data_IF_535880713253
#
_entry.id   IF_535880713253
#
_cell.length_a   1.000
_cell.length_b   1.000
_cell.length_c   1.000
_cell.angle_alpha   90.00
_cell.angle_beta   90.00
_cell.angle_gamma   90.00
#
_symmetry.space_group_name_H-M   'P 1'
#
loop_
_entity.id
_entity.type
_entity.pdbx_description
1 polymer ?
#
# COMPACT_ATOMS: atom_id res chain seq x y z
N UNK A 1 17.09 -17.20 15.23
CA UNK A 1 15.67 -15.85 15.31
C UNK A 1 14.76 -16.24 14.97
N UNK A 2 13.98 -16.92 15.42
CA UNK A 2 12.56 -17.55 15.04
C UNK A 2 11.86 -16.05 15.02
N UNK A 3 11.18 -15.90 13.91
CA UNK A 3 10.22 -14.70 13.38
C UNK A 3 9.05 -15.72 13.88
N UNK A 4 8.45 -14.72 14.84
CA UNK A 4 6.98 -15.61 15.10
C UNK A 4 5.77 -15.93 14.23
N UNK A 5 5.14 -16.99 13.72
CA UNK A 5 3.60 -17.19 13.66
C UNK A 5 3.04 -15.98 13.48
N UNK A 6 2.98 -14.56 14.35
CA UNK A 6 2.34 -13.86 14.09
C UNK A 6 2.65 -12.82 12.99
N UNK A 7 3.54 -12.83 12.44
CA UNK A 7 4.21 -11.77 10.73
C UNK A 7 4.08 -12.46 10.05
N UNK A 8 3.50 -13.89 9.45
CA UNK A 8 2.90 -14.58 8.10
C UNK A 8 1.47 -14.97 8.54
N UNK A 9 0.42 -14.88 9.71
CA UNK A 9 -0.90 -14.61 10.12
C UNK A 9 -1.50 -12.98 10.06
N UNK A 10 -1.15 -12.01 9.48
CA UNK A 10 -1.24 -10.77 9.47
C UNK A 10 -0.71 -9.98 8.90
N UNK A 11 -1.89 -10.19 7.39
CA UNK A 11 -1.47 -9.02 5.90
C UNK A 11 -0.60 -7.65 6.43
N UNK A 12 -1.20 -7.04 7.53
CA UNK A 12 -0.45 -5.93 7.67
C UNK A 12 0.65 -5.88 8.34
N UNK A 13 1.12 -7.03 9.16
CA UNK A 13 2.29 -6.96 9.80
C UNK A 13 2.67 -7.80 8.72
N UNK A 14 2.86 -8.66 7.87
CA UNK A 14 3.78 -9.13 6.74
C UNK A 14 4.18 -7.80 5.57
N UNK A 15 3.07 -6.83 5.34
CA UNK A 15 3.83 -5.88 4.94
C UNK A 15 4.72 -5.40 5.54
N UNK A 16 4.52 -4.28 6.72
CA UNK A 16 5.63 -4.34 7.78
C UNK A 16 7.09 -4.99 7.98
N UNK A 17 6.82 -6.26 7.47
CA UNK A 17 8.44 -6.76 7.52
C UNK A 17 8.61 -6.99 5.98
N UNK A 18 8.04 -6.88 5.06
CA UNK A 18 8.25 -6.36 3.89
C UNK A 18 8.91 -5.30 3.90
N UNK A 19 8.41 -4.30 4.16
CA UNK A 19 8.60 -2.65 4.28
C UNK A 19 10.27 -2.80 4.67
N UNK A 20 10.30 -3.49 6.25
CA UNK A 20 11.95 -3.14 7.16
C UNK A 20 12.75 -3.85 5.72
N UNK A 21 12.55 -5.23 5.15
CA UNK A 21 13.70 -5.94 4.83
C UNK A 21 13.70 -5.87 3.52
N UNK A 22 12.96 -5.34 2.55
CA UNK A 22 13.38 -4.62 1.12
C UNK A 22 13.26 -3.16 0.81
N UNK A 23 12.46 -2.66 1.34
CA UNK A 23 12.87 -1.41 1.11
C UNK A 23 13.85 -0.63 1.82
N UNK A 24 14.73 0.24 1.05
CA UNK A 24 15.54 1.05 2.16
C UNK A 24 15.30 2.35 2.45
N UNK A 25 16.23 2.33 3.69
CA UNK A 25 16.10 3.96 4.18
C UNK A 25 16.28 5.29 3.14
N UNK A 26 15.67 6.39 4.04
CA UNK A 26 15.56 7.70 3.82
C UNK A 26 15.14 7.82 2.06
N UNK A 27 14.07 7.06 1.69
CA UNK A 27 13.24 6.74 0.54
C UNK A 27 12.14 8.04 0.65
N UNK A 28 11.42 8.05 -0.83
CA UNK A 28 9.96 9.15 -0.14
C UNK A 28 9.05 7.92 -0.85
N UNK A 29 7.80 7.95 0.29
CA UNK A 29 6.57 7.21 0.49
C UNK A 29 5.74 7.73 0.19
N UNK A 30 4.75 6.89 0.24
CA UNK A 30 3.20 7.05 0.25
C UNK A 30 2.43 6.43 0.81
N UNK A 31 1.76 6.97 1.46
CA UNK A 31 0.80 5.67 1.85
C UNK A 31 -0.82 6.80 1.27
N UNK A 32 -1.39 5.58 0.82
CA UNK A 32 -2.52 5.71 0.01
C UNK A 32 -4.37 5.60 0.67
N UNK A 33 -3.71 5.39 2.13
CA UNK A 33 -5.20 5.48 2.74
C UNK A 33 -4.68 5.09 4.34
N UNK A 34 -4.48 6.06 4.53
CA UNK A 34 -3.78 7.02 6.14
C UNK A 34 -4.12 6.57 7.38
N UNK A 35 -5.55 6.23 7.29
CA UNK A 35 -6.33 5.93 8.02
C UNK A 35 -6.34 6.75 9.99
N UNK A 36 -5.80 5.70 10.39
CA UNK A 36 -5.25 6.44 11.86
C UNK A 36 -3.78 6.61 11.94
N UNK A 37 -3.45 6.47 10.82
CA UNK A 37 -1.79 6.87 10.90
C UNK A 37 -0.42 5.87 11.29
N UNK A 38 -1.37 4.75 10.95
CA UNK A 38 -0.49 3.64 11.90
C UNK A 38 0.67 3.34 10.72
N UNK A 39 0.36 3.01 9.94
CA UNK A 39 1.50 2.53 8.89
C UNK A 39 2.32 3.81 8.38
N UNK A 40 1.70 4.64 8.54
CA UNK A 40 2.34 6.30 8.47
C UNK A 40 3.76 6.64 9.58
N UNK A 41 3.34 5.91 10.91
CA UNK A 41 3.80 6.21 11.82
C UNK A 41 5.04 5.06 11.82
N UNK A 42 4.36 4.02 11.25
CA UNK A 42 5.77 3.15 11.13
C UNK A 42 6.61 3.08 10.15
N UNK A 43 6.50 3.59 8.79
CA UNK A 43 7.14 3.73 7.75
C UNK A 43 7.93 5.36 8.56
N UNK A 44 7.59 6.12 8.97
CA UNK A 44 8.43 7.44 9.56
C UNK A 44 9.75 6.73 10.66
N UNK A 45 9.19 5.97 11.54
CA UNK A 45 9.97 5.38 12.61
C UNK A 45 11.21 4.18 12.00
N UNK A 46 10.38 3.34 11.09
CA UNK A 46 11.36 2.38 10.81
C UNK A 46 12.20 2.87 9.57
N UNK A 47 12.19 3.93 8.44
CA UNK A 47 12.79 4.30 7.12
C UNK A 47 13.26 5.36 7.27
N UNK A 48 12.80 6.00 8.13
CA UNK A 48 13.28 7.69 8.27
C UNK A 48 13.52 8.22 6.69
N UNK A 49 11.91 8.21 6.13
CA UNK A 49 11.97 8.75 4.67
C UNK A 49 12.30 10.24 4.33
N UNK A 50 12.73 10.26 3.25
CA UNK A 50 12.87 11.95 2.40
C UNK A 50 11.69 12.42 3.06
N UNK A 51 10.68 11.73 2.38
CA UNK A 51 9.23 12.71 2.36
C UNK A 51 8.14 11.61 2.66
N UNK A 52 7.33 11.19 3.19
CA UNK A 52 5.86 10.58 3.73
C UNK A 52 4.80 11.45 3.38
N UNK A 53 4.10 10.91 1.82
CA UNK A 53 2.94 11.39 1.35
C UNK A 53 1.48 10.53 2.05
N UNK A 54 0.91 11.11 3.07
CA UNK A 54 -0.27 10.37 3.37
C UNK A 54 -2.00 10.90 3.33
N UNK A 55 -2.53 10.14 2.28
CA UNK A 55 -4.33 10.85 1.87
C UNK A 55 -4.96 9.96 2.37
N UNK A 56 -5.92 10.56 2.92
CA UNK A 56 -7.42 10.14 3.47
C UNK A 56 -8.55 11.42 2.74
N UNK A 57 -9.62 10.96 2.31
CA UNK A 57 -10.86 11.60 2.51
C UNK A 57 -11.10 12.14 3.76
N UNK A 58 -11.07 11.27 4.80
CA UNK A 58 -11.87 11.88 6.20
C UNK A 58 -10.72 12.96 7.03
N UNK A 59 -11.76 13.89 7.03
CA UNK A 59 -10.95 14.87 8.28
C UNK A 59 -10.50 14.14 9.25
N UNK A 60 -11.29 13.65 10.19
CA UNK A 60 -11.21 11.97 11.26
C UNK A 60 -9.58 11.79 11.03
N UNK A 61 -9.43 11.18 9.92
CA UNK A 61 -8.28 10.70 9.78
C UNK A 61 -7.09 11.41 9.42
N UNK A 62 -7.18 12.31 9.67
CA UNK A 62 -6.44 13.67 9.50
C UNK A 62 -5.92 14.16 10.91
N UNK A 63 -6.91 14.76 11.57
CA UNK A 63 -6.55 14.86 13.07
C UNK A 63 -6.30 13.31 14.02
N UNK A 64 -6.45 11.92 13.80
CA UNK A 64 -5.53 10.88 14.37
C UNK A 64 -4.12 11.19 13.87
N UNK A 65 -3.76 11.16 12.38
CA UNK A 65 -2.85 11.18 11.95
C UNK A 65 -2.02 12.21 12.89
N UNK A 66 -2.16 13.35 12.93
CA UNK A 66 -1.36 14.24 12.90
C UNK A 66 -1.39 14.43 14.76
N UNK A 67 -2.46 13.37 15.34
CA UNK A 67 -1.95 13.39 16.80
C UNK A 67 -0.97 12.20 17.31
N UNK A 68 -1.52 11.32 16.31
CA UNK A 68 0.10 9.95 16.66
C UNK A 68 1.15 10.45 15.90
N UNK A 69 1.62 10.90 15.17
CA UNK A 69 2.58 11.48 14.56
C UNK A 69 3.64 12.46 15.19
N UNK A 70 2.47 13.75 15.64
CA UNK A 70 3.19 15.00 15.80
C UNK A 70 3.79 15.78 14.58
N UNK A 71 4.65 17.22 14.79
CA UNK A 71 5.14 17.68 13.82
C UNK A 71 6.13 16.95 13.48
N UNK A 72 5.89 17.06 12.09
CA UNK A 72 7.60 15.57 11.89
C UNK A 72 7.79 16.62 9.87
N UNK A 73 8.93 17.15 9.40
CA UNK A 73 9.32 18.28 8.34
C UNK A 73 9.04 17.36 7.31
N UNK A 74 9.35 16.00 7.29
CA UNK A 74 8.95 14.83 6.73
C UNK A 74 7.74 14.15 6.32
N UNK A 75 6.84 14.84 6.89
CA UNK A 75 5.04 13.96 6.71
C UNK A 75 4.48 14.82 6.19
N UNK A 76 3.45 14.67 5.52
CA UNK A 76 2.73 15.62 4.73
C UNK A 76 1.17 14.90 4.36
N UNK A 77 0.02 15.52 5.33
CA UNK A 77 -1.06 15.11 5.09
C UNK A 77 -1.91 15.26 4.06
N UNK A 78 -2.19 14.81 2.95
CA UNK A 78 -3.23 15.70 2.02
C UNK A 78 -4.30 15.14 2.17
N UNK A 79 -5.52 15.75 2.72
CA UNK A 79 -7.07 15.29 2.82
C UNK A 79 -7.49 15.61 1.07
N UNK A 80 -7.60 14.59 0.38
CA UNK A 80 -8.12 14.16 -0.86
C UNK A 80 -8.55 12.81 -0.87
N UNK A 81 -9.01 12.24 -1.71
CA UNK A 81 -9.28 11.57 -2.58
C UNK A 81 -7.56 11.02 -3.04
N UNK A 82 -6.76 9.77 -2.91
CA UNK A 82 -6.17 9.24 -3.52
C UNK A 82 -5.90 8.50 -5.33
N UNK A 83 -7.09 8.75 -5.59
CA UNK A 83 -7.01 9.00 -7.23
C UNK A 83 -6.56 10.22 -7.62
N UNK A 84 -6.38 11.68 -7.04
CA UNK A 84 -6.24 12.36 -7.10
C UNK A 84 -4.46 12.70 -6.94
N UNK A 85 -3.63 11.69 -6.82
CA UNK A 85 -2.50 11.68 -6.56
C UNK A 85 -1.39 12.64 -7.45
N UNK A 86 -1.49 12.71 -8.86
CA UNK A 86 -1.16 13.54 -9.98
C UNK A 86 -1.47 14.90 -9.66
N UNK A 87 -2.03 15.32 -8.73
CA UNK A 87 -2.79 16.75 -8.28
C UNK A 87 -1.48 17.22 -7.62
N UNK A 88 -0.76 16.46 -6.71
CA UNK A 88 0.24 16.61 -5.53
C UNK A 88 1.46 15.97 -5.71
N UNK A 89 1.94 15.02 -6.32
CA UNK A 89 3.08 14.42 -6.40
C UNK A 89 3.52 14.39 -7.80
N UNK A 90 4.64 14.58 -8.13
CA UNK A 90 5.40 14.48 -9.89
C UNK A 90 6.59 13.86 -9.52
N UNK A 91 7.11 13.44 -8.48
CA UNK A 91 8.51 12.67 -8.22
C UNK A 91 8.05 11.46 -8.31
N UNK A 92 9.26 10.27 -8.29
CA UNK A 92 9.28 8.60 -8.24
C UNK A 92 8.92 9.06 -6.77
N UNK A 93 8.19 7.86 -6.37
CA UNK A 93 8.34 7.11 -5.49
C UNK A 93 8.72 5.84 -4.88
N UNK A 94 9.39 5.27 -3.57
CA UNK A 94 10.02 4.08 -3.35
C UNK A 94 9.06 3.02 -3.38
N UNK A 95 7.95 3.49 -2.18
CA UNK A 95 7.04 2.82 -1.48
C UNK A 95 6.07 3.63 -1.54
N UNK A 96 4.87 2.74 -2.08
CA UNK A 96 3.26 3.04 -2.07
C UNK A 96 2.68 1.89 -1.01
N UNK A 97 2.21 2.31 -0.06
CA UNK A 97 0.61 1.38 0.66
C UNK A 97 -0.64 1.91 0.65
N UNK A 98 -0.95 0.70 0.89
CA UNK A 98 -3.06 0.50 0.71
C UNK A 98 -2.93 -0.32 1.83
N UNK A 99 -4.28 -0.14 2.50
CA UNK A 99 -4.78 -0.90 3.30
C UNK A 99 -6.20 -0.27 3.29
N UNK A 100 -7.00 -1.17 1.93
CA UNK A 100 -8.16 -1.14 1.55
C UNK A 100 -9.56 -1.34 2.39
N UNK A 101 -10.68 -0.52 2.45
CA UNK A 101 -11.69 -0.81 3.43
C UNK A 101 -11.93 0.29 4.16
N UNK A 102 -12.38 0.46 5.16
CA UNK A 102 -12.70 1.40 5.52
C UNK A 102 -11.90 2.31 7.05
N UNK A 103 -12.41 3.32 7.51
CA UNK A 103 -11.67 3.77 8.68
C UNK A 103 -11.80 3.19 10.11
N UNK A 104 -11.01 1.98 10.94
CA UNK A 104 -11.37 1.83 12.16
C UNK A 104 -12.20 2.18 12.86
N UNK A 105 -13.45 2.03 14.21
CA UNK A 105 -13.91 3.05 14.31
C UNK A 105 -14.63 4.37 13.99
N UNK A 106 -14.48 4.58 12.66
CA UNK A 106 -15.13 5.19 11.91
C UNK A 106 -16.18 5.05 11.35
N UNK A 107 -16.86 6.05 10.51
CA UNK A 107 -18.17 5.99 9.46
C UNK A 107 -18.02 4.41 8.57
N UNK A 108 -18.67 3.16 8.28
CA UNK A 108 -18.48 2.45 7.59
C UNK A 108 -18.70 2.57 6.16
N UNK A 109 -19.57 3.55 6.26
CA UNK A 109 -20.24 3.76 4.93
C UNK A 109 -19.34 4.23 3.68
N UNK A 110 -18.35 4.79 4.68
CA UNK A 110 -17.31 5.60 4.16
C UNK A 110 -15.78 4.53 3.86
N UNK A 111 -15.97 4.18 2.60
CA UNK A 111 -14.67 3.20 2.52
C UNK A 111 -14.24 2.95 0.98
N UNK A 112 -12.83 2.20 0.72
CA UNK A 112 -12.37 2.27 -0.02
C UNK A 112 -13.29 2.15 -1.52
N UNK A 113 -13.18 2.89 -2.78
CA UNK A 113 -13.85 2.04 -4.11
C UNK A 113 -12.88 1.84 -4.96
N UNK A 114 -13.72 0.28 -5.67
CA UNK A 114 -12.51 -0.14 -6.66
C UNK A 114 -12.08 0.88 -8.03
N UNK A 115 -12.71 1.41 -7.87
CA UNK A 115 -12.60 2.67 -9.07
C UNK A 115 -11.39 3.97 -8.75
N UNK A 116 -11.63 4.65 -7.93
CA UNK A 116 -10.63 5.36 -7.00
C UNK A 116 -9.03 4.49 -7.01
N UNK A 117 -9.17 3.10 -6.54
CA UNK A 117 -7.94 2.44 -6.69
C UNK A 117 -7.39 2.39 -7.38
N UNK A 118 -8.52 1.97 -8.58
CA UNK A 118 -7.32 1.39 -9.49
C UNK A 118 -6.79 2.75 -10.65
N UNK A 119 -7.63 3.79 -10.49
CA UNK A 119 -7.31 5.19 -10.67
C UNK A 119 -5.94 5.60 -10.23
N UNK A 120 -5.65 5.40 -9.13
CA UNK A 120 -4.82 5.78 -8.02
C UNK A 120 -3.61 4.89 -8.55
N UNK A 121 -3.99 3.52 -8.48
CA UNK A 121 -2.83 2.50 -8.96
C UNK A 121 -2.12 2.70 -10.45
N UNK A 122 -2.60 3.14 -11.46
CA UNK A 122 -2.51 3.71 -12.88
C UNK A 122 -0.99 4.63 -11.95
N UNK A 123 -1.64 5.94 -11.90
CA UNK A 123 -0.57 7.14 -11.57
C UNK A 123 0.64 6.71 -10.38
N UNK A 124 0.40 5.12 -9.28
CA UNK A 124 1.38 4.87 -8.99
C UNK A 124 2.41 3.78 -9.84
N UNK A 125 1.91 3.68 -10.76
CA UNK A 125 2.98 2.72 -11.17
C UNK A 125 3.83 3.46 -11.93
N UNK A 126 3.32 4.47 -12.52
CA UNK A 126 4.05 5.46 -13.00
C UNK A 126 5.22 5.98 -12.60
N UNK A 127 4.20 6.62 -11.47
CA UNK A 127 5.09 7.17 -10.41
C UNK A 127 6.33 6.47 -9.43
N UNK A 128 6.10 5.05 -9.53
CA UNK A 128 7.09 4.34 -9.32
C UNK A 128 8.43 4.53 -10.09
N UNK A 129 9.54 4.49 -8.74
CA UNK A 129 11.16 4.39 -8.93
C UNK A 129 11.36 2.92 -9.36
N UNK A 130 12.26 2.15 -10.13
CA UNK A 130 13.02 0.91 -10.71
C UNK A 130 12.90 0.43 -8.92
N UNK A 131 12.66 -1.11 -8.99
CA UNK A 131 12.79 -1.67 -7.91
C UNK A 131 12.16 -1.33 -6.82
N UNK A 132 10.66 -0.57 -6.70
CA UNK A 132 10.08 0.70 -6.09
C UNK A 132 8.86 -0.74 -5.92
N UNK A 133 8.31 -0.61 -4.73
CA UNK A 133 7.47 -1.50 -4.00
C UNK A 133 5.65 -0.82 -3.99
N UNK A 134 4.89 -1.33 -4.43
CA UNK A 134 3.35 -0.89 -3.85
C UNK A 134 3.03 -2.60 -2.91
N UNK A 135 2.71 -1.81 -1.87
CA UNK A 135 2.06 -3.11 -0.85
C UNK A 135 0.31 -2.69 -0.71
N UNK A 136 -0.47 -4.05 -1.10
CA UNK A 136 -1.75 -3.89 -1.18
C UNK A 136 -2.38 -4.79 -0.18
N UNK A 137 -3.46 -4.09 0.75
CA UNK A 137 -3.49 -5.11 2.00
C UNK A 137 -5.56 -5.26 1.54
N UNK A 138 -6.05 -6.31 0.99
CA UNK A 138 -7.41 -6.42 0.95
C UNK A 138 -8.33 -7.50 1.80
N UNK A 139 -9.37 -6.59 2.05
CA UNK A 139 -9.96 -7.14 3.49
C UNK A 139 -11.50 -7.78 2.73
N UNK A 140 -11.40 -8.72 1.80
CA UNK A 140 -12.85 -9.23 1.33
C UNK A 140 -13.50 -10.02 1.92
N UNK A 141 -14.02 -9.64 3.01
CA UNK A 141 -15.18 -9.81 4.79
C UNK A 141 -16.42 -9.22 4.41
N UNK A 142 -16.44 -7.79 3.24
CA UNK A 142 -17.32 -7.23 2.81
C UNK A 142 -17.88 -7.13 1.37
N UNK A 143 -18.95 -6.61 0.98
CA UNK A 143 -19.69 -6.36 -0.32
C UNK A 143 -18.44 -5.06 -1.12
N UNK A 144 -18.15 -4.42 -0.98
CA UNK A 144 -17.09 -3.86 -1.67
C UNK A 144 -15.65 -3.85 -1.25
N UNK A 145 -14.96 -4.99 -0.47
CA UNK A 145 -14.30 -5.65 -0.42
C UNK A 145 -13.82 -6.51 -1.50
N UNK A 146 -14.82 -7.40 -1.51
CA UNK A 146 -15.29 -8.48 -2.91
C UNK A 146 -14.59 -7.63 -4.13
N UNK A 147 -15.35 -6.21 -4.66
CA UNK A 147 -15.81 -5.55 -5.56
C UNK A 147 -14.42 -5.33 -5.40
N UNK A 148 -13.46 -4.92 -4.61
CA UNK A 148 -12.08 -4.82 -4.86
C UNK A 148 -10.89 -5.83 -5.16
N UNK A 149 -11.33 -7.29 -4.25
CA UNK A 149 -10.37 -8.45 -4.88
C UNK A 149 -11.16 -8.92 -6.38
N UNK A 150 -12.24 -8.64 -6.73
CA UNK A 150 -12.06 -8.73 -8.26
C UNK A 150 -12.15 -7.65 -9.21
N UNK A 151 -12.02 -6.74 -9.09
CA UNK A 151 -11.95 -5.58 -9.64
C UNK A 151 -10.48 -4.86 -9.73
N UNK A 152 -9.74 -4.90 -8.67
CA UNK A 152 -8.59 -4.44 -8.19
C UNK A 152 -7.56 -5.93 -8.78
N UNK A 153 -8.01 -6.88 -8.36
CA UNK A 153 -7.26 -7.80 -8.70
C UNK A 153 -7.11 -8.79 -10.25
N UNK A 154 -8.44 -8.11 -10.63
CA UNK A 154 -8.23 -8.61 -12.51
C UNK A 154 -7.11 -7.11 -13.31
N UNK A 155 -6.99 -6.37 -12.62
CA UNK A 155 -6.30 -5.31 -13.03
C UNK A 155 -5.07 -5.91 -12.65
N UNK A 156 -4.86 -6.09 -11.70
CA UNK A 156 -3.03 -6.38 -11.47
C UNK A 156 -2.96 -7.68 -12.27
N UNK A 157 -3.66 -8.42 -12.51
CA UNK A 157 -3.17 -9.94 -13.04
C UNK A 157 -2.77 -9.29 -14.72
N UNK A 158 -3.65 -8.42 -15.72
CA UNK A 158 -3.24 -7.83 -16.58
C UNK A 158 -1.80 -6.82 -16.81
N UNK A 159 -0.74 -6.67 -15.66
CA UNK A 159 0.48 -5.72 -15.76
C UNK A 159 1.38 -6.79 -16.42
N UNK A 160 2.03 -6.06 -16.99
CA UNK A 160 2.57 -6.04 -17.96
C UNK A 160 4.06 -7.04 -17.03
N UNK A 161 4.06 -8.28 -17.06
CA UNK A 161 5.02 -8.94 -16.11
C UNK A 161 6.52 -8.87 -16.26
N UNK A 162 7.03 -7.99 -17.53
CA UNK A 162 8.64 -7.74 -18.25
C UNK A 162 8.59 -6.65 -16.96
N UNK A 163 7.95 -6.01 -16.77
CA UNK A 163 7.94 -4.59 -16.27
C UNK A 163 7.75 -4.84 -14.59
N UNK A 164 6.39 -5.00 -14.42
CA UNK A 164 6.10 -5.88 -12.51
C UNK A 164 6.16 -7.35 -12.43
N UNK A 165 6.08 -7.26 -10.90
CA UNK A 165 6.19 -8.93 -10.77
C UNK A 165 5.08 -8.41 -9.55
N UNK A 166 3.56 -9.23 -9.67
CA UNK A 166 3.26 -8.92 -8.76
C UNK A 166 3.07 -10.69 -8.13
N UNK A 167 2.91 -10.54 -6.65
CA UNK A 167 2.79 -11.83 -5.85
C UNK A 167 1.71 -11.34 -4.72
N UNK A 168 1.11 -12.64 -4.44
CA UNK A 168 -0.40 -12.53 -3.62
C UNK A 168 0.19 -13.54 -2.83
N UNK A 169 -0.11 -13.33 -1.20
CA UNK A 169 0.39 -13.57 0.04
C UNK A 169 -1.06 -13.94 0.71
N UNK A 170 -1.38 -15.13 0.15
CA UNK A 170 -3.18 -15.68 0.97
C UNK A 170 -2.90 -16.83 1.96
N UNK A 171 -3.46 -17.00 2.42
CA UNK A 171 -4.30 -18.41 3.46
C UNK A 171 -4.64 -19.44 2.34
N UNK A 172 -4.26 -20.53 2.30
CA UNK A 172 -4.35 -21.65 1.24
C UNK A 172 -5.54 -22.57 1.72
N UNK A 173 -5.67 -22.25 2.88
CA UNK A 173 -6.53 -23.44 3.65
C UNK A 173 -7.99 -22.56 4.49
N UNK A 174 -8.06 -21.62 4.44
CA UNK A 174 -8.98 -20.35 5.51
C UNK A 174 -10.15 -20.46 4.41
N UNK A 175 -10.93 -20.74 4.51
CA UNK A 175 -12.29 -20.47 4.42
C UNK A 175 -13.71 -19.54 4.29
N UNK A 176 -13.16 -18.24 4.87
CA UNK A 176 -13.65 -16.97 5.83
C UNK A 176 -13.24 -15.87 5.11
N UNK A 177 -12.89 -15.99 3.94
CA UNK A 177 -12.26 -14.82 3.07
C UNK A 177 -11.91 -13.88 3.76
N UNK A 178 -10.39 -14.55 4.41
CA UNK A 178 -9.76 -13.78 5.20
C UNK A 178 -8.84 -12.67 4.34
N UNK A 179 -8.02 -11.77 4.96
CA UNK A 179 -7.47 -10.88 4.40
C UNK A 179 -6.05 -11.12 3.69
N UNK A 180 -5.89 -10.42 2.83
CA UNK A 180 -4.75 -11.02 2.22
C UNK A 180 -3.68 -9.84 1.88
N UNK A 181 -2.17 -10.12 1.82
CA UNK A 181 -1.46 -8.55 0.79
C UNK A 181 -1.37 -9.06 -0.68
N UNK A 182 -0.97 -7.99 -1.64
CA UNK A 182 -0.61 -8.27 -2.71
C UNK A 182 0.64 -6.89 -2.83
N UNK A 183 2.19 -8.27 -2.91
CA UNK A 183 3.09 -6.59 -3.66
C UNK A 183 3.12 -6.67 -5.24
N UNK A 184 3.25 -5.47 -5.40
CA UNK A 184 3.97 -5.49 -6.83
C UNK A 184 5.47 -4.51 -6.67
N UNK A 185 6.21 -5.12 -7.32
CA UNK A 185 7.28 -4.51 -7.60
C UNK A 185 8.04 -4.28 -8.86
N UNK A 186 8.20 -3.03 -9.41
CA UNK A 186 9.30 -2.57 -10.95
C UNK A 186 10.31 -3.50 -10.71
N UNK A 187 10.23 -4.43 -11.66
CA UNK A 187 11.56 -5.13 -12.32
C UNK A 187 12.22 -4.34 -13.16
N UNK A 188 13.61 -4.16 -12.88
CA UNK A 188 14.29 -4.00 -14.13
C UNK A 188 14.53 -4.84 -15.19
N UNK A 189 14.42 -4.37 -16.71
CA UNK A 189 14.70 -4.81 -17.72
C UNK A 189 15.82 -5.63 -17.97
N UNK A 190 16.79 -5.97 -17.39
CA UNK A 190 18.25 -6.79 -17.22
C UNK A 190 17.69 -8.24 -16.70
N UNK A 191 16.82 -8.37 -15.88
CA UNK A 191 17.03 -9.62 -15.24
C UNK A 191 16.19 -10.87 -15.66
N UNK A 192 15.36 -10.65 -16.60
CA UNK A 192 14.98 -11.24 -17.29
C UNK A 192 15.29 -12.51 -18.15
N UNK A 193 16.84 -12.10 -18.93
CA UNK A 193 17.41 -13.07 -19.16
C UNK A 193 18.05 -14.42 -18.58
N UNK A 194 18.36 -14.66 -17.83
CA UNK A 194 19.03 -15.44 -17.19
C UNK A 194 18.19 -16.88 -16.47
N UNK A 195 16.80 -16.63 -16.54
CA UNK A 195 15.83 -17.23 -16.12
C UNK A 195 15.43 -18.63 -17.35
N UNK A 196 15.68 -18.30 -18.15
CA UNK A 196 15.61 -19.17 -19.75
C UNK A 196 17.07 -19.65 -20.48
N UNK A 197 17.31 -20.95 -19.38
CA UNK A 197 18.36 -21.77 -20.16
C UNK A 197 18.36 -22.75 -19.42
#
# INVERSE_FOLDING_TARGET
>A
MIYTDEIINNPVKLSHYLIENRVKNNIRACDMTAGNGNDSKFILDKKNPKILYAFDIQKLSQERCEKLIGQRDNFKFILDDHKNIEKYIKEKIDLFIYNLGFLPRGDKSITTNYKSVIQSLKSCLDLLNENGLILITFYPGHEEGKNEEKYVGEFLKNLDQKTFQVIKYNFYNQINNPPFLISIRKVWKKFLFVIIN
#
